data_IF_398732417946
#
_entry.id   IF_398732417946
#
_cell.length_a   1.000
_cell.length_b   1.000
_cell.length_c   1.000
_cell.angle_alpha   90.00
_cell.angle_beta   90.00
_cell.angle_gamma   90.00
#
_symmetry.space_group_name_H-M   'P 1'
#
loop_
_entity.id
_entity.type
_entity.pdbx_description
1 polymer ?
#
# COMPACT_ATOMS: atom_id res chain seq x y z
N UNK A 1 -9.59 19.45 -18.11
CA UNK A 1 -9.45 18.47 -16.70
C UNK A 1 -8.89 19.99 -15.84
N UNK A 2 -9.29 19.78 -14.41
CA UNK A 2 -8.72 20.29 -13.48
C UNK A 2 -7.03 19.79 -12.86
N UNK A 3 -6.06 20.91 -13.16
CA UNK A 3 -5.00 20.46 -12.33
C UNK A 3 -5.10 20.10 -10.84
N UNK A 4 -4.35 19.11 -10.49
CA UNK A 4 -4.42 19.21 -8.98
C UNK A 4 -3.53 19.73 -8.18
N UNK A 5 -3.95 20.73 -7.41
CA UNK A 5 -2.42 21.96 -6.37
C UNK A 5 -1.67 21.22 -6.75
N UNK A 6 -0.17 21.83 -7.20
CA UNK A 6 1.10 21.21 -6.46
C UNK A 6 1.45 20.76 -4.71
N UNK A 7 0.50 21.24 -3.66
CA UNK A 7 0.94 21.29 -2.75
C UNK A 7 0.14 19.87 -2.16
N UNK A 8 -0.59 19.51 -3.03
CA UNK A 8 -1.37 17.67 -2.96
C UNK A 8 -0.30 16.52 -3.80
N UNK A 9 0.33 17.08 -4.71
CA UNK A 9 1.67 15.92 -5.13
C UNK A 9 2.37 15.13 -4.54
N UNK A 10 2.67 15.97 -3.12
CA UNK A 10 3.50 14.65 -2.64
C UNK A 10 2.94 13.64 -2.08
N UNK A 11 1.36 13.96 -1.63
CA UNK A 11 0.02 13.22 -0.75
C UNK A 11 -0.05 12.34 -2.11
N UNK A 12 -0.70 12.70 -3.26
CA UNK A 12 -1.08 11.65 -4.38
C UNK A 12 0.15 11.05 -4.73
N UNK A 13 1.26 11.44 -4.88
CA UNK A 13 2.42 10.30 -5.04
C UNK A 13 2.27 9.47 -4.43
N UNK A 14 2.42 9.56 -2.79
CA UNK A 14 2.24 7.96 -1.74
C UNK A 14 0.80 7.90 -2.39
N UNK A 15 -0.21 8.27 -2.36
CA UNK A 15 -1.69 7.32 -2.54
C UNK A 15 -1.43 6.57 -3.80
N UNK A 16 -0.88 7.34 -4.62
CA UNK A 16 -0.69 6.32 -6.28
C UNK A 16 0.63 5.11 -6.30
N UNK A 17 1.50 5.07 -5.34
CA UNK A 17 2.59 3.91 -5.02
C UNK A 17 1.35 3.68 -3.95
N UNK A 18 0.98 3.62 -3.40
CA UNK A 18 0.20 2.86 -2.38
C UNK A 18 -0.68 1.77 -3.13
N UNK A 19 -1.56 2.56 -4.04
CA UNK A 19 -2.31 1.85 -4.93
C UNK A 19 -2.03 0.74 -5.76
N UNK A 20 -1.39 1.10 -6.70
CA UNK A 20 -0.08 0.64 -7.87
C UNK A 20 0.56 -0.44 -7.33
N UNK A 21 1.22 0.11 -6.60
CA UNK A 21 2.53 -1.23 -5.88
C UNK A 21 1.95 -1.91 -5.20
N UNK A 22 0.45 -1.66 -4.56
CA UNK A 22 -0.06 -2.95 -3.49
C UNK A 22 -0.79 -3.78 -4.41
N UNK A 23 -1.47 -3.00 -5.16
CA UNK A 23 -1.87 -4.14 -6.59
C UNK A 23 -1.11 -5.39 -6.91
N UNK A 24 -0.02 -4.68 -7.65
CA UNK A 24 0.81 -5.57 -8.31
C UNK A 24 1.70 -6.41 -7.62
N UNK A 25 1.80 -5.94 -5.92
CA UNK A 25 2.69 -7.10 -5.11
C UNK A 25 1.56 -7.57 -4.66
N UNK A 26 0.26 -6.96 -4.55
CA UNK A 26 -0.69 -8.32 -3.97
C UNK A 26 -1.32 -9.70 -4.42
N UNK A 27 -1.04 -8.94 -5.86
CA UNK A 27 -1.16 -10.17 -7.01
C UNK A 27 -0.05 -11.27 -7.04
N UNK A 28 1.33 -10.36 -7.44
CA UNK A 28 2.29 -11.43 -7.09
C UNK A 28 2.56 -12.66 -6.09
N UNK A 29 2.01 -12.20 -4.52
CA UNK A 29 2.00 -12.56 -3.85
C UNK A 29 0.60 -13.74 -3.75
N UNK A 30 -0.20 -13.55 -3.78
CA UNK A 30 -1.68 -14.41 -4.17
C UNK A 30 -0.90 -15.39 -5.31
N UNK A 31 -0.51 -15.17 -6.01
CA UNK A 31 -0.14 -16.23 -7.15
C UNK A 31 0.83 -16.66 -6.64
N UNK A 32 1.96 -16.17 -5.97
CA UNK A 32 3.32 -16.90 -5.17
C UNK A 32 2.47 -17.86 -4.11
N UNK A 33 1.24 -17.49 -3.38
CA UNK A 33 1.79 -18.91 -2.87
C UNK A 33 0.38 -19.39 -2.79
N UNK A 34 -0.51 -19.14 -3.97
CA UNK A 34 -1.62 -20.18 -4.23
C UNK A 34 -1.41 -20.75 -5.55
N UNK A 35 -0.96 -20.30 -6.25
CA UNK A 35 -0.88 -20.53 -7.79
C UNK A 35 -2.19 -19.85 -8.53
N UNK A 36 -2.72 -20.43 -9.68
CA UNK A 36 -3.42 -20.01 -10.12
C UNK A 36 -4.64 -20.93 -10.00
N UNK A 37 -5.17 -20.63 -8.58
CA UNK A 37 -6.50 -21.61 -8.44
C UNK A 37 -7.73 -21.15 -9.02
N UNK A 38 -9.28 -21.61 -8.87
CA UNK A 38 -10.14 -21.38 -8.75
C UNK A 38 -10.99 -20.60 -8.40
N UNK A 39 -11.18 -19.60 -8.82
CA UNK A 39 -11.44 -17.92 -7.41
C UNK A 39 -10.39 -16.77 -7.10
N UNK A 40 -9.43 -17.56 -8.09
CA UNK A 40 -8.61 -16.49 -8.03
C UNK A 40 -8.39 -15.26 -8.17
N UNK A 41 -8.83 -14.81 -8.71
CA UNK A 41 -9.20 -13.24 -9.06
C UNK A 41 -9.75 -13.10 -7.65
N UNK A 42 -11.07 -13.49 -7.60
CA UNK A 42 -11.67 -12.69 -6.00
C UNK A 42 -10.95 -13.30 -5.12
N UNK A 43 -10.16 -14.06 -4.43
CA UNK A 43 -9.03 -14.08 -3.54
C UNK A 43 -8.46 -12.88 -3.94
N UNK A 44 -7.59 -12.96 -4.88
CA UNK A 44 -6.80 -11.81 -4.65
C UNK A 44 -7.61 -10.22 -4.66
N UNK A 45 -8.80 -10.03 -5.55
CA UNK A 45 -9.36 -8.63 -5.21
C UNK A 45 -9.69 -8.45 -3.92
N UNK A 46 -10.05 -9.66 -2.71
CA UNK A 46 -11.02 -9.47 -1.35
C UNK A 46 -9.27 -9.01 -0.78
N UNK A 47 -8.40 -9.76 -1.22
CA UNK A 47 -7.22 -9.64 -0.32
C UNK A 47 -6.27 -8.11 -0.75
N UNK A 48 -6.49 -7.50 -1.77
CA UNK A 48 -5.88 -6.52 -2.01
C UNK A 48 -6.83 -4.65 -1.73
N UNK A 49 -8.47 -5.17 -1.69
CA UNK A 49 -9.13 -4.06 -0.84
C UNK A 49 -9.47 -4.25 0.38
N UNK A 50 -8.91 -5.45 1.52
CA UNK A 50 -8.86 -5.48 2.62
C UNK A 50 -7.65 -4.68 3.13
N UNK A 51 -6.34 -4.90 2.30
CA UNK A 51 -4.89 -4.10 2.59
C UNK A 51 -5.21 -2.83 2.55
N UNK A 52 -5.95 -1.92 2.34
CA UNK A 52 -6.02 -0.77 1.65
C UNK A 52 -6.58 -0.02 3.07
N UNK A 53 -7.65 -0.50 3.74
CA UNK A 53 -7.75 0.21 5.11
C UNK A 53 -6.94 -0.13 6.16
N UNK A 54 -6.06 -1.41 5.93
CA UNK A 54 -5.62 -2.06 7.14
C UNK A 54 -4.23 -1.20 7.06
N UNK A 55 -3.47 -0.77 6.03
CA UNK A 55 -2.16 -0.09 5.39
C UNK A 55 -2.48 1.23 5.78
N UNK A 56 -3.85 2.07 5.59
CA UNK A 56 -3.87 3.49 6.36
C UNK A 56 -3.91 3.91 8.02
N UNK A 57 -4.21 2.18 8.62
CA UNK A 57 -4.49 2.12 10.05
C UNK A 57 -2.86 2.10 10.50
N UNK A 58 -1.94 0.77 9.85
CA UNK A 58 -0.65 0.61 9.86
C UNK A 58 0.23 2.15 9.71
N UNK A 59 0.35 2.89 8.64
CA UNK A 59 0.77 4.05 8.73
C UNK A 59 0.72 4.69 9.33
N UNK A 60 -0.53 5.36 9.39
CA UNK A 60 -0.84 6.03 10.79
C UNK A 60 -0.27 5.91 12.29
N UNK A 61 -0.39 4.27 12.48
CA UNK A 61 0.16 4.26 13.53
C UNK A 61 1.31 4.25 14.14
N UNK A 62 2.26 2.80 12.86
CA UNK A 62 3.02 2.79 12.91
C UNK A 62 4.16 3.77 12.34
N UNK A 63 4.23 4.65 11.28
CA UNK A 63 4.74 6.10 10.92
C UNK A 63 5.68 6.53 12.30
N UNK A 64 4.95 6.93 13.11
CA UNK A 64 5.66 8.02 13.97
C UNK A 64 6.90 7.21 14.96
N UNK A 65 6.56 6.03 15.41
CA UNK A 65 7.61 5.11 16.28
C UNK A 65 8.72 4.86 15.46
N UNK A 66 8.49 4.36 14.35
CA UNK A 66 9.53 4.07 13.40
C UNK A 66 10.25 5.02 13.20
N UNK A 67 9.41 6.11 12.72
CA UNK A 67 10.64 7.74 12.35
C UNK A 67 11.25 7.81 13.72
N UNK A 68 10.89 7.80 14.81
CA UNK A 68 11.53 7.69 16.48
C UNK A 68 12.56 7.28 15.97
N UNK A 69 12.55 5.88 15.84
CA UNK A 69 13.54 4.45 15.85
C UNK A 69 14.82 4.86 14.85
N UNK A 70 14.50 4.96 13.92
CA UNK A 70 15.30 5.57 12.87
C UNK A 70 15.63 7.02 13.07
N UNK A 71 15.76 8.05 13.76
CA UNK A 71 16.32 8.56 14.00
C UNK A 71 17.06 8.66 14.87
N UNK A 72 16.87 7.81 15.75
CA UNK A 72 17.64 7.45 17.31
C UNK A 72 18.63 6.63 16.77
N UNK A 73 18.59 6.19 15.63
CA UNK A 73 20.11 5.07 15.22
C UNK A 73 20.52 5.62 13.59
N UNK A 74 20.57 6.64 13.12
CA UNK A 74 20.56 7.43 12.61
C UNK A 74 21.50 9.28 12.39
N UNK A 75 22.43 9.31 12.24
CA UNK A 75 23.57 10.81 12.38
C UNK A 75 22.90 11.67 12.14
#
# INVERSE_FOLDING_TARGET
MRKIPKKYSGVLMGVLFGLFGGLIMSFAITWLNLGFVDNFFQKWIVSYLGQLPLGMVIASVLTPPIKKFVDSISE
#
